data_IF_925708753625
#
_entry.id   IF_925708753625
#
_cell.length_a   1.000
_cell.length_b   1.000
_cell.length_c   1.000
_cell.angle_alpha   90.00
_cell.angle_beta   90.00
_cell.angle_gamma   90.00
#
_symmetry.space_group_name_H-M   'P 1'
#
loop_
_entity.id
_entity.type
_entity.pdbx_description
1 polymer ?
#
# COMPACT_ATOMS: atom_id res chain seq x y z
N UNK A 1 12.42 11.80 13.82
CA UNK A 1 11.00 12.26 12.95
C UNK A 1 9.42 11.66 13.26
N UNK A 2 8.38 12.14 13.60
CA UNK A 2 7.21 11.77 13.98
C UNK A 2 6.28 11.86 12.70
N UNK A 3 5.66 10.75 11.80
CA UNK A 3 4.83 10.44 10.56
C UNK A 3 3.54 9.96 11.17
N UNK A 4 1.82 10.62 11.33
CA UNK A 4 1.19 10.20 11.38
C UNK A 4 0.08 9.51 9.86
N UNK A 5 0.21 8.50 10.28
CA UNK A 5 -0.46 6.81 9.23
C UNK A 5 -1.70 7.02 9.33
N UNK A 6 -2.78 7.18 8.82
CA UNK A 6 -3.66 6.68 8.44
C UNK A 6 -4.01 5.35 7.09
N UNK A 7 -4.79 3.75 7.81
CA UNK A 7 -5.15 3.03 7.24
C UNK A 7 -6.70 3.25 6.75
N UNK A 8 -7.07 3.22 5.94
CA UNK A 8 -8.77 3.51 5.36
C UNK A 8 -9.02 2.52 4.57
N UNK A 9 -9.48 1.36 5.42
CA UNK A 9 -10.23 0.22 5.18
C UNK A 9 -11.62 0.51 5.10
N UNK A 10 -12.20 0.08 3.19
CA UNK A 10 -13.28 0.26 2.54
C UNK A 10 -13.54 -1.01 1.97
N UNK A 11 -15.25 -1.08 1.96
CA UNK A 11 -15.59 -1.98 0.28
C UNK A 11 -15.57 -0.84 -0.46
N UNK A 12 -15.10 -1.16 -1.85
CA UNK A 12 -14.94 -0.39 -2.88
C UNK A 12 -16.22 -1.41 -3.70
N UNK A 13 -17.25 -0.66 -4.99
CA UNK A 13 -17.85 -0.77 -5.72
C UNK A 13 -17.05 -1.28 -7.17
N UNK A 14 -17.62 -2.66 -7.44
CA UNK A 14 -16.95 -3.50 -8.76
C UNK A 14 -17.20 -2.45 -9.87
N UNK A 15 -16.32 -1.93 -10.33
CA UNK A 15 -16.08 -1.25 -11.76
C UNK A 15 -16.92 0.27 -11.76
N UNK A 16 -17.55 0.40 -10.41
CA UNK A 16 -17.48 1.95 -10.53
C UNK A 16 -16.93 3.00 -9.55
N UNK A 17 -15.78 3.75 -10.77
CA UNK A 17 -14.90 4.29 -10.01
C UNK A 17 -15.15 5.90 -9.93
N UNK A 18 -16.35 5.94 -10.40
CA UNK A 18 -17.04 7.63 -9.72
C UNK A 18 -17.39 7.30 -8.00
N UNK A 19 -18.24 5.74 -7.75
CA UNK A 19 -18.63 5.96 -6.32
C UNK A 19 -17.69 5.85 -5.49
N UNK A 20 -16.44 5.32 -5.95
CA UNK A 20 -15.47 4.75 -5.37
C UNK A 20 -14.47 6.01 -5.01
N UNK A 21 -13.80 6.62 -5.88
CA UNK A 21 -13.14 7.96 -5.42
C UNK A 21 -14.78 8.97 -4.67
N UNK A 22 -15.28 9.19 -5.07
CA UNK A 22 -16.63 10.01 -4.17
C UNK A 22 -16.23 9.34 -2.60
N UNK A 23 -16.53 8.12 -2.51
CA UNK A 23 -16.19 7.34 -1.27
C UNK A 23 -14.84 7.74 -0.59
N UNK A 24 -13.33 7.04 -0.88
CA UNK A 24 -12.72 7.92 -0.79
C UNK A 24 -12.07 9.17 -0.17
N UNK A 25 -12.91 10.37 -1.43
CA UNK A 25 -12.77 11.50 -0.95
C UNK A 25 -13.30 12.34 0.75
N UNK A 26 -14.48 11.02 0.66
CA UNK A 26 -15.23 11.60 2.01
C UNK A 26 -14.60 10.88 2.93
N UNK A 27 -13.40 9.79 2.72
CA UNK A 27 -12.78 9.04 4.27
C UNK A 27 -11.68 10.36 3.97
N UNK A 28 -11.36 10.73 3.16
CA UNK A 28 -10.34 11.87 3.56
C UNK A 28 -10.74 13.41 3.97
N UNK A 29 -12.15 13.35 3.99
CA UNK A 29 -12.86 14.94 4.25
C UNK A 29 -12.97 14.06 6.03
N UNK A 30 -13.51 12.82 6.62
CA UNK A 30 -13.50 12.71 7.69
C UNK A 30 -11.88 12.70 8.28
N UNK A 31 -11.07 12.32 8.05
CA UNK A 31 -9.70 12.10 8.50
C UNK A 31 -9.25 13.56 8.72
N UNK A 32 -9.08 14.62 7.66
CA UNK A 32 -8.57 15.53 7.84
C UNK A 32 -9.32 16.65 8.07
N UNK A 33 -10.59 16.69 8.03
CA UNK A 33 -11.83 17.74 8.58
C UNK A 33 -11.28 18.90 8.28
N UNK A 34 -12.64 20.03 8.11
CA UNK A 34 -12.42 21.63 7.77
C UNK A 34 -12.00 22.17 9.41
N UNK A 35 -11.35 21.45 9.89
CA UNK A 35 -10.64 22.00 11.57
C UNK A 35 -9.68 22.77 11.48
N UNK A 36 -9.13 23.58 12.34
CA UNK A 36 -8.25 24.25 12.93
C UNK A 36 -7.92 23.79 13.51
N UNK A 37 -7.96 22.76 14.39
CA UNK A 37 -7.54 21.13 15.29
C UNK A 37 -6.14 20.94 14.59
N UNK A 38 -5.28 22.02 15.12
CA UNK A 38 -3.59 21.45 14.71
C UNK A 38 -2.96 20.03 15.56
N UNK A 39 -3.89 19.22 16.21
CA UNK A 39 -3.59 18.15 16.57
C UNK A 39 -3.91 16.77 15.96
N UNK A 40 -4.67 16.76 15.10
CA UNK A 40 -5.29 15.76 14.56
C UNK A 40 -4.62 15.76 12.90
N UNK A 41 -4.00 16.37 12.51
CA UNK A 41 -3.40 16.14 11.51
C UNK A 41 -2.59 15.18 10.41
N UNK A 42 -3.20 14.04 9.97
CA UNK A 42 -2.76 12.80 9.09
C UNK A 42 -1.64 13.30 8.18
N UNK A 43 -0.53 12.18 8.04
CA UNK A 43 0.38 12.83 6.90
C UNK A 43 0.37 11.68 5.73
N UNK A 44 0.12 10.71 5.90
CA UNK A 44 0.06 9.91 5.04
C UNK A 44 -1.57 8.83 5.15
N UNK A 45 -1.75 8.86 4.04
CA UNK A 45 -3.23 8.16 4.01
C UNK A 45 -3.20 6.85 3.17
N UNK A 46 -3.41 5.48 3.49
CA UNK A 46 -3.58 4.15 2.27
C UNK A 46 -4.45 3.86 2.32
N UNK A 47 -5.02 3.63 1.13
CA UNK A 47 -6.13 2.62 0.56
C UNK A 47 -5.48 1.75 0.44
N UNK A 48 -6.80 0.57 0.04
CA UNK A 48 -6.67 -0.83 -0.04
C UNK A 48 -5.95 -0.94 -1.98
N UNK A 49 -5.96 -2.39 -2.27
CA UNK A 49 -5.23 -2.54 -3.04
C UNK A 49 -6.10 -2.28 -4.23
N UNK A 50 -6.62 -2.07 -5.52
CA UNK A 50 -7.48 -1.66 -6.70
C UNK A 50 -8.27 -0.88 -5.79
N UNK A 51 -8.32 -0.12 -5.17
CA UNK A 51 -9.37 0.86 -4.52
C UNK A 51 -10.53 1.51 -5.13
N UNK A 52 -10.02 2.32 -6.36
CA UNK A 52 -10.55 3.04 -7.50
C UNK A 52 -11.19 1.67 -8.16
N UNK A 53 -11.46 0.50 -8.45
CA UNK A 53 -11.94 -0.20 -8.92
C UNK A 53 -12.88 -1.26 -8.59
N UNK A 54 -12.41 -1.43 -7.62
CA UNK A 54 -12.53 -3.29 -7.04
C UNK A 54 -12.20 -3.96 -7.30
N UNK A 55 -12.07 -5.26 -6.75
CA UNK A 55 -10.48 -6.01 -6.98
C UNK A 55 -11.10 -7.33 -7.83
N UNK A 56 -12.66 -7.75 -7.66
CA UNK A 56 -13.12 -9.04 -7.86
C UNK A 56 -14.28 -8.76 -9.76
N UNK A 57 -13.06 -8.04 -10.54
CA UNK A 57 -14.19 -6.96 -11.85
C UNK A 57 -13.63 -7.49 -12.80
N UNK A 58 -12.39 -8.49 -12.89
CA UNK A 58 -11.45 -8.43 -13.49
C UNK A 58 -12.25 -8.67 -15.62
N UNK A 59 -13.17 -9.19 -15.71
CA UNK A 59 -13.78 -8.41 -17.43
C UNK A 59 -14.06 -7.17 -17.48
N UNK A 60 -13.87 -6.23 -16.82
CA UNK A 60 -14.03 -4.62 -16.00
C UNK A 60 -12.80 -4.20 -16.68
N UNK A 61 -11.51 -4.44 -16.20
CA UNK A 61 -10.42 -4.18 -15.95
C UNK A 61 -9.96 -3.41 -17.26
N UNK A 62 -9.72 -3.97 -18.68
CA UNK A 62 -9.63 -3.26 -19.51
C UNK A 62 -10.07 -1.47 -19.79
N UNK A 63 -11.95 -1.58 -19.20
CA UNK A 63 -12.53 -0.38 -19.44
C UNK A 63 -11.82 0.57 -18.34
N UNK A 64 -11.97 0.09 -17.36
CA UNK A 64 -11.43 1.19 -16.10
C UNK A 64 -9.57 1.50 -15.91
N UNK A 65 -9.60 0.87 -16.39
CA UNK A 65 -7.83 1.49 -16.92
C UNK A 65 -7.79 2.33 -16.98
N UNK A 66 -6.30 3.49 -16.63
CA UNK A 66 -6.10 4.18 -16.60
C UNK A 66 -4.65 4.23 -16.49
N UNK A 67 -4.27 5.40 -18.01
CA UNK A 67 -3.04 5.88 -17.93
C UNK A 67 -2.36 6.85 -16.91
N UNK A 68 -1.31 6.32 -16.48
CA UNK A 68 -0.83 6.99 -15.91
C UNK A 68 0.63 8.45 -16.17
N UNK A 69 0.77 9.83 -15.94
CA UNK A 69 -0.21 10.09 -14.30
C UNK A 69 -1.25 10.72 -14.62
N UNK A 70 -1.77 10.71 -16.12
CA UNK A 70 -2.92 11.71 -16.31
C UNK A 70 -4.00 11.00 -16.67
N UNK A 71 -4.51 10.24 -15.78
CA UNK A 71 -5.70 9.19 -15.34
C UNK A 71 -6.95 10.23 -14.56
N UNK A 72 -8.32 9.52 -14.50
CA UNK A 72 -9.24 10.86 -13.68
C UNK A 72 -9.06 10.22 -13.00
N UNK A 73 -8.68 9.63 -12.19
CA UNK A 73 -8.48 9.14 -10.27
C UNK A 73 -7.71 10.22 -10.26
N UNK A 74 -6.10 9.72 -11.23
CA UNK A 74 -5.01 10.62 -10.47
C UNK A 74 -5.87 12.32 -10.23
N UNK A 75 -6.34 12.97 -11.41
CA UNK A 75 -6.33 14.29 -11.06
C UNK A 75 -7.51 14.37 -9.98
N UNK A 76 -8.43 13.73 -9.58
CA UNK A 76 -9.78 13.75 -8.48
C UNK A 76 -8.92 13.68 -6.87
N UNK A 77 -7.50 12.44 -7.32
CA UNK A 77 -7.07 12.03 -5.31
C UNK A 77 -5.95 13.14 -5.55
N UNK A 78 -5.29 13.82 -6.31
CA UNK A 78 -4.31 14.81 -6.39
C UNK A 78 -4.94 16.26 -5.62
N UNK A 79 -5.94 16.50 -6.47
CA UNK A 79 -6.69 17.95 -5.98
C UNK A 79 -7.29 17.73 -4.22
N UNK A 80 -7.56 16.02 -4.17
CA UNK A 80 -7.57 16.04 -2.36
C UNK A 80 -6.65 15.89 -1.58
N UNK A 81 -5.59 15.41 -2.33
CA UNK A 81 -4.29 15.62 -1.99
C UNK A 81 -3.78 17.39 -1.64
N UNK A 82 -4.05 18.06 -2.25
CA UNK A 82 -3.61 19.20 -2.44
C UNK A 82 -4.62 19.87 -1.00
N UNK A 83 -6.31 19.83 -1.18
CA UNK A 83 -7.39 20.05 -0.15
C UNK A 83 -6.97 19.83 1.20
N UNK A 84 -6.45 19.10 1.13
CA UNK A 84 -6.05 18.25 2.43
C UNK A 84 -4.61 18.18 3.08
N UNK A 85 -4.05 18.44 2.15
CA UNK A 85 -2.45 18.61 2.47
C UNK A 85 -2.01 17.72 3.46
N UNK A 86 -2.03 16.43 2.13
CA UNK A 86 -1.57 14.81 2.95
C UNK A 86 -1.34 14.01 1.64
N UNK A 87 -0.14 13.06 1.94
CA UNK A 87 0.20 12.46 0.96
C UNK A 87 -1.02 11.35 1.02
N UNK A 88 -1.38 10.61 -0.03
CA UNK A 88 -2.06 9.26 -0.27
C UNK A 88 -1.46 8.36 -1.09
N UNK A 89 -1.44 7.10 -1.02
CA UNK A 89 -1.29 6.08 -1.00
C UNK A 89 -2.69 4.97 -1.81
N UNK A 90 -2.79 4.50 -2.91
CA UNK A 90 -3.96 3.69 -3.55
C UNK A 90 -3.91 3.31 -4.67
N UNK A 91 -4.51 2.12 -5.00
CA UNK A 91 -4.28 0.74 -5.59
C UNK A 91 -5.94 1.40 -7.34
N UNK A 92 -5.31 1.30 -8.30
CA UNK A 92 -5.93 1.05 -9.42
C UNK A 92 -5.45 -0.06 -10.57
N UNK A 93 -6.08 0.05 -11.59
CA UNK A 93 -5.72 -0.30 -12.78
C UNK A 93 -5.47 0.08 -13.39
N UNK A 94 -4.04 0.16 -14.23
CA UNK A 94 -3.08 0.86 -15.06
C UNK A 94 -3.25 0.13 -16.37
N UNK A 95 -2.85 0.92 -17.58
CA UNK A 95 -2.84 1.04 -19.05
C UNK A 95 -1.71 1.34 -19.19
N UNK A 96 -0.75 0.52 -19.56
CA UNK A 96 0.65 1.20 -20.03
C UNK A 96 0.68 1.23 -21.32
N UNK A 97 0.68 1.94 -22.73
CA UNK A 97 0.71 1.94 -24.11
C UNK A 97 2.22 2.18 -24.79
N UNK A 98 3.06 1.77 -23.89
CA UNK A 98 4.53 1.70 -24.60
C UNK A 98 4.97 1.07 -25.38
N UNK A 99 4.40 -0.24 -25.06
CA UNK A 99 4.64 -1.35 -25.82
C UNK A 99 3.86 -1.59 -27.09
N UNK A 100 3.00 -0.04 -28.01
CA UNK A 100 2.29 0.09 -28.89
C UNK A 100 1.24 -1.13 -28.72
N UNK A 101 0.46 -1.97 -27.76
CA UNK A 101 -0.98 -2.02 -27.25
C UNK A 101 -1.01 -1.76 -26.01
N UNK A 102 -2.27 -1.84 -25.27
CA UNK A 102 -2.40 -1.70 -24.00
C UNK A 102 -2.14 -2.95 -23.53
N UNK A 103 -1.11 -2.76 -21.87
CA UNK A 103 -0.83 -3.51 -21.00
C UNK A 103 -1.30 -3.12 -19.81
N UNK A 104 -1.84 -4.15 -19.56
CA UNK A 104 -2.51 -3.97 -17.72
C UNK A 104 -1.80 -3.61 -16.63
N UNK A 105 -1.82 -3.78 -15.88
CA UNK A 105 -0.93 -3.76 -14.12
C UNK A 105 -2.03 -3.18 -13.58
N UNK A 106 -1.37 -3.93 -12.00
CA UNK A 106 -1.70 -3.97 -10.82
C UNK A 106 -1.12 -2.67 -10.12
N UNK A 107 -1.52 -1.57 -10.32
CA UNK A 107 -0.54 -0.43 -9.50
C UNK A 107 -0.73 0.54 -8.78
N UNK A 108 -0.30 0.51 -7.64
CA UNK A 108 -0.51 1.57 -6.55
C UNK A 108 0.64 2.85 -6.66
N UNK A 109 -0.19 4.33 -6.52
CA UNK A 109 -0.01 5.68 -6.56
C UNK A 109 0.66 6.23 -5.76
N UNK A 110 1.80 6.78 -5.32
CA UNK A 110 2.20 7.75 -4.41
C UNK A 110 2.24 9.49 -4.58
N UNK A 111 1.28 9.80 -4.23
CA UNK A 111 0.60 11.62 -4.58
C UNK A 111 1.34 12.36 -3.11
N UNK A 112 2.02 13.24 -3.07
CA UNK A 112 2.29 14.34 -2.34
C UNK A 112 1.18 15.36 -2.06
N UNK A 113 1.44 16.16 -1.21
CA UNK A 113 0.38 17.48 -0.51
C UNK A 113 0.04 18.20 -1.61
N UNK A 114 1.07 18.39 -2.58
CA UNK A 114 0.87 19.17 -3.97
C UNK A 114 0.31 19.00 -5.10
N UNK A 115 -0.39 17.34 -4.74
CA UNK A 115 -0.96 16.85 -6.06
C UNK A 115 -0.16 15.87 -7.15
N UNK A 116 1.01 15.91 -6.54
CA UNK A 116 1.73 15.55 -7.99
C UNK A 116 2.09 14.12 -7.62
N UNK A 117 2.30 13.56 -8.18
CA UNK A 117 2.76 12.02 -8.67
C UNK A 117 4.21 11.77 -8.02
N UNK A 118 4.60 10.97 -6.48
CA UNK A 118 5.90 11.25 -6.43
C UNK A 118 6.39 9.91 -7.58
N UNK A 119 5.63 8.72 -7.15
CA UNK A 119 5.67 7.45 -8.24
C UNK A 119 4.74 6.61 -7.58
N UNK A 120 4.78 5.21 -8.48
CA UNK A 120 4.22 4.07 -8.47
C UNK A 120 4.80 3.08 -8.41
N UNK A 121 3.94 1.73 -7.78
CA UNK A 121 4.75 0.59 -7.93
C UNK A 121 3.91 -0.32 -8.19
N UNK A 122 4.40 -1.07 -9.43
CA UNK A 122 3.49 -2.64 -10.12
C UNK A 122 3.65 -3.60 -9.39
N UNK A 123 2.30 -4.21 -9.38
CA UNK A 123 2.40 -5.61 -8.65
C UNK A 123 3.60 -6.39 -9.17
N UNK A 124 4.05 -7.40 -8.33
CA UNK A 124 5.44 -8.07 -8.87
C UNK A 124 5.38 -9.29 -8.57
N UNK A 125 4.18 -10.16 -7.67
CA UNK A 125 3.65 -11.00 -7.58
C UNK A 125 2.14 -10.93 -7.80
N UNK A 126 1.73 -12.03 -8.87
CA UNK A 126 0.21 -11.81 -9.07
C UNK A 126 -0.51 -13.23 -8.21
N UNK A 127 -1.22 -13.52 -8.05
CA UNK A 127 -2.40 -13.83 -7.26
C UNK A 127 -2.66 -14.77 -8.83
N UNK A 128 -2.45 -16.70 -8.90
CA UNK A 128 -2.99 -17.38 -9.83
C UNK A 128 -4.30 -17.16 -10.21
N UNK A 129 -4.52 -16.94 -11.53
CA UNK A 129 -6.26 -17.06 -12.02
C UNK A 129 -6.18 -15.63 -12.67
N UNK A 130 -7.71 -14.74 -12.08
CA UNK A 130 -7.95 -13.75 -12.64
C UNK A 130 -6.61 -12.68 -12.57
N UNK A 131 -5.79 -12.72 -11.73
CA UNK A 131 -4.17 -11.71 -12.25
C UNK A 131 -3.68 -11.88 -12.87
N UNK A 132 -3.10 -13.19 -12.87
CA UNK A 132 -1.77 -13.66 -13.89
C UNK A 132 -2.64 -13.50 -15.21
N UNK A 133 -4.37 -13.64 -15.85
CA UNK A 133 -4.52 -13.60 -17.14
C UNK A 133 -4.76 -11.64 -17.48
N UNK A 134 -5.25 -11.40 -15.99
CA UNK A 134 -5.20 -9.31 -16.28
C UNK A 134 -4.13 -8.92 -16.79
N UNK A 135 -3.21 -9.03 -16.21
CA UNK A 135 -1.69 -8.36 -15.69
C UNK A 135 -1.26 -8.49 -16.05
N UNK A 136 0.16 -7.86 -15.97
CA UNK A 136 1.15 -7.68 -16.19
C UNK A 136 2.30 -8.32 -15.04
N UNK A 137 3.21 -8.55 -14.91
CA UNK A 137 4.27 -8.41 -13.53
C UNK A 137 5.36 -7.00 -13.74
N UNK A 138 5.32 -6.84 -12.46
CA UNK A 138 6.18 -5.35 -12.40
C UNK A 138 7.44 -6.32 -11.83
N UNK A 139 8.46 -5.26 -12.27
CA UNK A 139 9.79 -5.88 -11.97
C UNK A 139 10.61 -5.24 -11.21
N UNK A 140 10.11 -3.81 -10.19
CA UNK A 140 10.86 -2.67 -9.88
C UNK A 140 10.10 -2.20 -8.66
N UNK A 141 11.16 -2.23 -7.49
CA UNK A 141 11.11 -2.26 -6.02
C UNK A 141 11.47 -0.87 -5.79
N UNK A 142 10.85 0.37 -6.11
CA UNK A 142 11.25 2.01 -5.65
C UNK A 142 11.39 2.12 -4.28
N UNK A 143 11.94 2.98 -3.97
CA UNK A 143 11.68 3.32 -2.42
C UNK A 143 11.66 5.47 -2.86
N UNK A 144 10.71 6.19 -2.44
CA UNK A 144 10.41 7.53 -2.56
C UNK A 144 11.23 8.25 -1.42
N UNK A 145 11.80 8.85 -1.68
CA UNK A 145 12.06 9.70 -0.12
C UNK A 145 11.54 11.13 -0.69
N UNK A 146 10.63 11.16 0.83
CA UNK A 146 9.80 12.24 1.03
C UNK A 146 10.31 12.75 2.38
N UNK A 147 9.41 14.15 2.31
CA UNK A 147 9.44 15.02 3.78
C UNK A 147 8.80 14.25 4.75
N UNK A 148 7.98 12.88 5.05
CA UNK A 148 7.42 11.88 5.70
C UNK A 148 8.36 10.61 6.10
N UNK A 149 9.08 10.67 5.37
CA UNK A 149 10.18 9.44 5.39
C UNK A 149 10.16 9.05 4.66
N UNK A 150 10.99 7.50 4.11
CA UNK A 150 11.46 6.61 2.90
C UNK A 150 10.39 6.06 2.76
N UNK A 151 9.98 6.12 1.35
CA UNK A 151 8.36 5.24 1.87
C UNK A 151 8.88 3.72 0.61
N UNK A 152 8.77 2.99 1.14
CA UNK A 152 8.89 1.77 0.19
C UNK A 152 7.17 1.36 -0.21
N UNK A 153 6.61 0.40 -1.42
CA UNK A 153 5.57 -0.19 -1.80
C UNK A 153 5.37 -1.22 -2.01
N UNK A 154 4.85 -1.85 -1.56
CA UNK A 154 4.18 -3.48 -2.19
C UNK A 154 2.68 -3.53 -2.20
N UNK A 155 2.36 -5.10 -2.71
CA UNK A 155 1.01 -4.79 -3.08
C UNK A 155 0.69 -6.63 -2.43
N UNK A 156 -0.29 -6.31 -1.44
CA UNK A 156 -1.18 -7.60 -1.31
C UNK A 156 -0.51 -8.94 -1.08
N UNK A 157 -0.24 -9.89 -2.25
CA UNK A 157 0.61 -11.09 -2.32
C UNK A 157 1.88 -10.97 -2.27
N UNK A 158 2.35 -9.56 -2.42
CA UNK A 158 3.77 -9.55 -2.51
C UNK A 158 4.09 -9.73 -0.82
N UNK A 159 3.52 -9.32 0.08
CA UNK A 159 3.87 -9.56 1.63
C UNK A 159 4.53 -11.15 1.52
N UNK A 160 4.11 -12.21 0.42
CA UNK A 160 4.44 -13.95 1.03
C UNK A 160 5.71 -13.80 0.56
N UNK A 161 6.29 -12.71 -0.08
CA UNK A 161 7.80 -12.65 -0.19
C UNK A 161 8.60 -11.95 0.43
N UNK A 162 9.07 -12.83 1.24
CA UNK A 162 10.06 -11.51 2.09
C UNK A 162 11.30 -11.09 1.65
N UNK A 163 11.59 -11.57 0.05
CA UNK A 163 12.88 -10.75 -0.45
C UNK A 163 12.25 -9.30 -1.27
N UNK A 164 10.85 -8.90 -1.03
CA UNK A 164 10.43 -7.73 -1.56
C UNK A 164 10.74 -6.92 -0.35
N UNK A 165 9.86 -6.96 0.81
CA UNK A 165 10.22 -6.00 2.19
C UNK A 165 11.69 -5.86 2.00
N UNK A 166 12.49 -7.21 1.74
CA UNK A 166 14.01 -6.81 1.99
C UNK A 166 14.77 -5.85 0.86
N UNK A 167 14.12 -6.05 -0.15
CA UNK A 167 14.95 -5.22 -1.65
C UNK A 167 14.68 -3.51 -1.00
N UNK A 168 13.22 -3.35 -0.18
CA UNK A 168 12.90 -2.14 -0.05
C UNK A 168 13.34 -1.43 1.41
N UNK A 169 13.72 -2.30 2.48
CA UNK A 169 14.61 -2.07 3.53
C UNK A 169 15.88 -1.90 3.19
N UNK A 170 16.72 -2.39 2.27
CA UNK A 170 18.09 -2.03 1.87
C UNK A 170 18.36 -1.05 0.87
N UNK A 171 17.16 -0.65 0.23
CA UNK A 171 17.10 0.49 -0.48
C UNK A 171 16.78 1.74 0.79
N UNK A 172 16.90 1.44 1.80
CA UNK A 172 16.19 2.43 2.76
C UNK A 172 15.12 2.94 3.20
N UNK A 173 13.82 2.23 2.67
CA UNK A 173 13.06 2.37 3.16
C UNK A 173 12.57 2.21 4.75
N UNK A 174 11.90 2.99 5.27
CA UNK A 174 11.47 3.25 6.65
C UNK A 174 10.05 3.16 6.69
N UNK A 175 8.97 3.10 5.99
CA UNK A 175 7.52 3.17 6.16
C UNK A 175 7.31 2.02 4.67
N UNK A 176 7.05 0.72 4.79
CA UNK A 176 6.58 -0.23 3.50
C UNK A 176 4.95 -0.10 4.01
N UNK A 177 4.42 0.77 2.79
CA UNK A 177 2.45 0.81 2.74
C UNK A 177 2.79 -0.44 1.71
N UNK A 178 1.49 -1.51 2.23
CA UNK A 178 0.81 -2.49 1.69
C UNK A 178 -0.89 -2.08 1.14
N UNK A 179 -1.30 -1.80 -0.02
CA UNK A 179 -2.44 -1.83 -0.42
C UNK A 179 -2.96 -3.46 -0.69
N UNK A 180 -4.15 -4.14 0.04
CA UNK A 180 -4.27 -5.67 -0.21
C UNK A 180 -6.00 -5.74 -0.34
N UNK A 181 -5.97 -6.34 -1.23
CA UNK A 181 -6.98 -7.07 -1.23
C UNK A 181 -7.26 -8.76 -0.46
N UNK A 182 -7.00 -9.02 0.41
CA UNK A 182 -6.50 -10.21 1.23
C UNK A 182 -7.94 -10.66 1.51
N UNK A 183 -8.16 -11.88 1.59
CA UNK A 183 -9.85 -13.00 1.52
C UNK A 183 -9.54 -13.93 2.72
N UNK A 184 -10.44 -14.01 3.19
CA UNK A 184 -10.95 -14.86 3.98
C UNK A 184 -10.78 -16.67 3.27
N UNK A 185 -10.54 -17.53 3.49
CA UNK A 185 -9.92 -17.79 5.09
C UNK A 185 -8.58 -17.65 5.76
N UNK A 186 -7.60 -16.92 5.30
CA UNK A 186 -6.13 -16.65 5.09
C UNK A 186 -5.71 -15.75 6.13
N UNK A 187 -6.59 -15.31 7.04
CA UNK A 187 -6.56 -14.13 8.51
C UNK A 187 -5.37 -14.43 8.74
N UNK A 188 -5.46 -15.69 9.37
CA UNK A 188 -3.92 -15.83 10.15
C UNK A 188 -3.01 -15.99 9.61
N UNK A 189 -2.97 -16.43 8.07
CA UNK A 189 -1.64 -15.83 7.29
C UNK A 189 -1.35 -14.13 7.22
N UNK A 190 -2.12 -13.20 7.15
CA UNK A 190 -2.21 -11.96 6.94
C UNK A 190 -1.10 -11.49 8.05
N UNK A 191 -1.73 -11.84 9.70
CA UNK A 191 -1.14 -11.74 10.49
C UNK A 191 0.27 -12.04 10.72
N UNK A 192 0.64 -13.04 10.22
CA UNK A 192 2.07 -13.64 10.06
C UNK A 192 2.85 -12.79 9.65
N UNK A 193 2.33 -12.92 8.13
CA UNK A 193 3.18 -11.84 6.78
C UNK A 193 3.59 -10.08 7.47
N UNK A 194 2.44 -9.74 7.58
CA UNK A 194 3.04 -7.87 7.73
C UNK A 194 3.52 -8.30 9.31
N UNK A 195 3.48 -8.67 10.69
CA UNK A 195 4.83 -9.20 11.52
C UNK A 195 5.78 -9.09 11.19
N UNK A 196 5.77 -10.31 10.31
CA UNK A 196 7.61 -11.36 9.88
C UNK A 196 7.93 -9.72 9.23
N UNK A 197 7.42 -8.76 8.03
CA UNK A 197 8.20 -8.06 7.49
C UNK A 197 8.52 -7.45 7.51
N UNK A 198 7.97 -6.00 9.07
CA UNK A 198 8.19 -5.71 9.58
C UNK A 198 9.00 -5.79 10.58
N UNK A 199 9.36 -6.80 11.40
CA UNK A 199 10.70 -7.74 12.38
C UNK A 199 11.75 -7.56 11.32
N UNK A 200 11.75 -8.43 10.25
CA UNK A 200 13.08 -9.20 9.12
C UNK A 200 13.44 -8.02 8.72
N UNK A 201 12.98 -6.67 8.79
CA UNK A 201 13.53 -5.50 8.08
C UNK A 201 13.62 -4.16 8.91
N UNK A 202 13.27 -4.41 10.39
CA UNK A 202 13.50 -3.32 11.38
C UNK A 202 13.04 -2.38 10.61
N UNK A 203 11.47 -2.25 10.14
CA UNK A 203 10.70 -0.85 9.59
C UNK A 203 9.16 -0.96 9.88
N UNK A 204 8.52 -0.02 9.68
CA UNK A 204 6.94 0.18 10.00
C UNK A 204 6.10 -0.11 9.01
N UNK A 205 5.22 -0.80 8.87
CA UNK A 205 4.64 -1.59 7.76
C UNK A 205 3.15 -1.03 8.13
N UNK A 206 2.10 -0.27 6.94
CA UNK A 206 1.18 -0.03 7.13
C UNK A 206 0.17 -0.48 6.25
N UNK A 207 -0.46 -1.32 6.69
CA UNK A 207 -1.27 -2.32 5.58
C UNK A 207 -2.75 -2.05 5.89
N UNK A 208 -3.14 -2.03 4.25
CA UNK A 208 -4.29 -1.28 3.84
C UNK A 208 -5.07 -2.54 3.21
N UNK A 209 -6.07 -3.26 4.30
CA UNK A 209 -7.01 -4.44 3.34
C UNK A 209 -8.35 -3.41 2.91
N UNK A 210 -8.93 -4.23 2.24
CA UNK A 210 -10.71 -4.45 1.99
C UNK A 210 -11.33 -4.77 2.69
N UNK A 211 -12.45 -4.57 2.70
CA UNK A 211 -13.53 -5.12 3.56
C UNK A 211 -14.74 -5.14 2.49
N UNK A 212 -15.77 -6.82 3.26
CA UNK A 212 -17.19 -6.70 2.93
C UNK A 212 -16.78 -8.12 1.67
N UNK A 213 -17.62 -8.92 1.12
CA UNK A 213 -17.77 -9.67 -0.09
C UNK A 213 -18.22 -9.31 -0.94
N UNK A 214 -17.24 -9.40 -2.42
CA UNK A 214 -17.40 -9.17 -3.64
C UNK A 214 -17.40 -10.59 -4.63
N UNK A 215 -18.53 -11.03 -4.74
CA UNK A 215 -18.92 -11.85 -5.71
C UNK A 215 -18.63 -13.17 -4.87
N UNK A 216 -17.65 -14.09 -5.02
CA UNK A 216 -17.39 -15.29 -4.30
C UNK A 216 -16.10 -14.75 -2.77
N UNK A 217 -15.46 -14.12 -3.06
CA UNK A 217 -14.61 -13.42 -2.10
C UNK A 217 -15.37 -12.84 -1.09
N UNK A 218 -14.59 -13.03 -0.21
CA UNK A 218 -15.18 -12.03 1.41
C UNK A 218 -13.42 -11.71 1.74
N UNK A 219 -13.24 -10.34 1.63
CA UNK A 219 -11.86 -9.57 2.39
C UNK A 219 -12.83 -9.39 3.93
N UNK A 220 -11.76 -9.83 5.13
CA UNK A 220 -11.86 -9.60 6.13
C UNK A 220 -11.51 -8.26 7.08
N UNK A 221 -11.14 -7.30 5.86
CA UNK A 221 -10.63 -6.27 6.79
C UNK A 221 -9.41 -6.26 7.41
N UNK A 222 -9.09 -6.04 8.53
CA UNK A 222 -8.12 -6.09 9.75
C UNK A 222 -6.95 -5.75 8.94
N UNK A 223 -6.75 -4.15 9.00
CA UNK A 223 -6.16 -3.55 8.51
C UNK A 223 -5.28 -2.72 9.27
N UNK A 224 -3.66 -2.91 9.48
CA UNK A 224 -2.96 -2.60 10.79
C UNK A 224 -1.95 -1.78 10.28
N UNK A 225 -1.32 -1.33 11.30
CA UNK A 225 -0.21 -0.66 11.40
C UNK A 225 0.96 -1.22 12.26
N UNK A 226 2.33 -1.80 11.67
CA UNK A 226 2.67 -2.73 12.51
C UNK A 226 4.04 -1.86 13.44
N UNK A 227 4.54 -2.08 14.35
CA UNK A 227 6.20 -1.66 14.59
C UNK A 227 7.18 -2.14 14.14
N UNK A 228 8.29 -1.44 14.14
CA UNK A 228 9.34 -2.03 13.42
C UNK A 228 10.09 -3.33 13.85
N UNK A 229 9.12 -3.78 15.23
CA UNK A 229 9.82 -4.93 16.14
C UNK A 229 8.76 -5.77 15.91
N UNK A 230 8.16 -5.75 14.69
CA UNK A 230 6.78 -6.77 14.23
C UNK A 230 5.43 -7.16 15.01
N UNK A 231 5.31 -5.99 16.15
CA UNK A 231 4.18 -5.94 16.90
C UNK A 231 3.55 -4.51 16.55
N UNK A 232 2.28 -5.01 16.44
CA UNK A 232 1.32 -4.57 15.80
C UNK A 232 0.87 -3.50 16.56
N UNK A 233 0.64 -2.21 16.36
CA UNK A 233 0.89 -1.08 17.20
C UNK A 233 -0.81 -0.56 17.09
N UNK A 234 -1.87 -0.64 15.73
CA UNK A 234 -3.25 -0.67 15.98
C UNK A 234 -3.31 -1.80 14.72
N UNK A 235 -4.96 -1.95 14.93
CA UNK A 235 -5.68 -3.09 14.14
C UNK A 235 -7.02 -2.81 13.48
N UNK A 236 -7.88 -2.41 12.42
CA UNK A 236 -9.20 -2.86 12.43
C UNK A 236 -10.01 -4.20 12.68
N UNK A 237 -11.00 -3.80 12.97
CA UNK A 237 -12.03 -5.07 12.93
C UNK A 237 -12.18 -5.62 11.73
N UNK A 238 -13.51 -6.11 11.02
CA UNK A 238 -13.58 -6.32 9.82
C UNK A 238 -14.85 -5.66 9.23
N UNK A 239 -15.33 -4.42 9.59
CA UNK A 239 -16.12 -3.45 9.06
C UNK A 239 -15.06 -2.21 8.46
N UNK A 240 -16.02 -1.51 7.52
CA UNK A 240 -15.31 -0.28 6.78
C UNK A 240 -14.76 0.59 8.16
N UNK A 241 -13.55 0.83 8.53
CA UNK A 241 -13.16 1.71 9.21
C UNK A 241 -11.72 2.18 9.17
N UNK A 242 -11.77 3.42 9.65
CA UNK A 242 -10.06 4.56 9.41
C UNK A 242 -9.27 3.90 10.96
N UNK A 243 -8.75 3.57 10.88
CA UNK A 243 -6.79 3.15 11.74
C UNK A 243 -6.29 4.19 11.79
N UNK A 244 -5.55 5.07 13.08
CA UNK A 244 -4.57 5.68 12.96
C UNK A 244 -3.46 5.35 13.80
N UNK A 245 -2.06 5.76 13.20
CA UNK A 245 -0.95 5.63 14.21
C UNK A 245 0.10 7.07 14.16
N UNK A 246 0.73 7.67 14.98
CA UNK A 246 1.48 8.14 15.36
C UNK A 246 3.05 7.18 15.12
N UNK A 247 4.10 7.52 14.42
CA UNK A 247 5.30 6.31 14.08
C UNK A 247 6.39 7.48 14.35
N UNK A 248 7.25 6.84 15.00
CA UNK A 248 8.89 7.84 15.21
C UNK A 248 9.57 7.12 14.37
N UNK A 249 10.13 7.55 13.32
CA UNK A 249 11.22 7.28 12.66
C UNK A 249 12.32 6.76 13.04
N UNK A 250 12.76 8.10 14.39
CA UNK A 250 14.00 8.06 14.74
C UNK A 250 14.07 6.75 15.77
N UNK A 251 12.98 5.83 15.70
CA UNK A 251 13.42 4.55 16.52
C UNK A 251 13.84 3.56 15.91
N UNK A 252 14.04 3.76 14.44
CA UNK A 252 14.18 2.52 13.42
C UNK A 252 15.90 2.53 13.49
N UNK A 253 16.62 3.61 13.69
CA UNK A 253 17.98 3.55 13.61
C UNK A 253 18.10 3.42 15.05
N UNK A 254 17.38 3.77 16.24
CA UNK A 254 17.97 3.17 17.39
C UNK A 254 17.72 1.66 17.42
N UNK A 255 16.48 1.16 17.19
CA UNK A 255 16.93 -0.28 16.75
C UNK A 255 18.28 -0.89 16.18
N UNK A 256 17.91 -0.19 14.88
CA UNK A 256 19.35 -0.82 14.44
C UNK A 256 20.92 -0.74 14.85
N UNK A 257 21.06 -0.14 15.39
CA UNK A 257 22.18 0.19 15.92
C UNK A 257 22.21 -0.43 17.50
N UNK A 258 21.46 -0.64 18.01
CA UNK A 258 21.02 -1.39 19.21
C UNK A 258 21.11 -2.98 19.04
N UNK A 259 20.14 -3.59 19.21
CA UNK A 259 19.93 -5.34 19.60
C UNK A 259 19.63 -6.05 17.67
N UNK A 260 19.40 -4.90 16.63
CA UNK A 260 17.84 -5.66 15.75
C UNK A 260 18.75 -5.22 14.57
N UNK A 261 19.96 -5.30 15.06
CA UNK A 261 21.05 -5.75 13.79
C UNK A 261 21.28 -6.40 12.11
N UNK A 262 20.13 -6.69 11.96
CA UNK A 262 19.19 -7.63 11.02
C UNK A 262 19.66 -7.30 10.05
N UNK A 263 19.90 -6.30 9.42
CA UNK A 263 20.45 -5.66 8.55
C UNK A 263 21.85 -5.71 8.11
N UNK A 264 22.16 -5.22 9.43
CA UNK A 264 24.03 -5.15 8.91
C UNK A 264 24.56 -6.48 9.02
N UNK A 265 24.17 -7.36 10.17
CA UNK A 265 24.61 -8.79 9.93
C UNK A 265 24.20 -9.89 9.22
N UNK A 266 23.68 -9.52 8.15
CA UNK A 266 23.42 -10.10 6.52
C UNK A 266 25.09 -10.93 6.28
N UNK A 267 24.79 -11.72 5.91
CA UNK A 267 25.98 -12.81 5.00
C UNK A 267 25.67 -12.66 3.34
N UNK A 268 25.22 -11.46 3.07
CA UNK A 268 25.10 -11.75 1.70
C UNK A 268 25.85 -13.12 0.65
N UNK A 269 27.06 -13.19 0.87
CA UNK A 269 27.92 -13.92 0.04
C UNK A 269 27.45 -15.50 0.54
N UNK A 270 26.54 -16.00 1.07
CA UNK A 270 25.93 -17.15 1.87
C UNK A 270 24.60 -17.19 0.74
N UNK A 271 24.25 -15.47 0.15
CA UNK A 271 22.83 -16.20 -0.25
C UNK A 271 22.53 -16.57 -1.54
N UNK A 272 23.35 -17.00 -2.34
CA UNK A 272 23.86 -17.40 -3.93
C UNK A 272 22.30 -18.71 -4.14
N UNK A 273 21.82 -19.21 -3.15
CA UNK A 273 20.95 -20.43 -3.92
C UNK A 273 19.90 -19.42 -3.64
N UNK A 274 19.45 -18.50 -3.43
CA UNK A 274 17.98 -17.91 -3.81
C UNK A 274 17.74 -17.18 -4.84
N UNK A 275 18.99 -17.25 -5.58
CA UNK A 275 18.91 -16.61 -7.08
C UNK A 275 19.30 -17.68 -8.40
N UNK A 276 19.74 -19.14 -7.70
CA UNK A 276 19.77 -19.79 -8.09
C UNK A 276 18.58 -20.84 -8.87
N UNK A 277 17.70 -21.11 -9.56
CA UNK A 277 16.68 -21.79 -10.12
C UNK A 277 17.40 -22.60 -11.52
#
# INVERSE_FOLDING_TARGET
MKTKIACVQIKSELGDKTANLKKMVSKLEKICGDNDDKCSKVDLVVFPELAVTGYECSELYAEVAEELPGGDSVKVMAEAAKRFNVYIVYGLVEKDMSEGKPVLYNTVVLLDRSGVVVGKYRKSHLVEGPETESFKKGTEYPVFETEIGKIGMMICWDTAYPEVARILALKGAEIIVVPAAWEAPYDEDWDIVQCARSFDNVVYVAACNHVGTDNDLTFFGKSKIVGPTGRTIIEAGNDEEIITAEVDLDRISELREGFYVLLKDRNPETYGEILNR
#
